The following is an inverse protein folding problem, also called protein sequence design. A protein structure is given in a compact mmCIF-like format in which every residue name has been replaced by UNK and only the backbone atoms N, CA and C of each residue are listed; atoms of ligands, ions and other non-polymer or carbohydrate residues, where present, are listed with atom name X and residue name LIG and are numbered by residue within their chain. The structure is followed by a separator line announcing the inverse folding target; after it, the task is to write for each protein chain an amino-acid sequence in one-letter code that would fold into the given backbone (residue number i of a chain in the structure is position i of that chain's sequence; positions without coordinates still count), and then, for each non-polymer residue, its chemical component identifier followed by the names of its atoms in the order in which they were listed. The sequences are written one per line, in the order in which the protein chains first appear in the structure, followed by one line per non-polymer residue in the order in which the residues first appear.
data_IF_822058448738
#
_entry.id   IF_822058448738
#
_cell.length_a   1.000
_cell.length_b   1.000
_cell.length_c   1.000
_cell.angle_alpha   90.00
_cell.angle_beta   90.00
_cell.angle_gamma   90.00
#
_symmetry.space_group_name_H-M   'P 1'
#
loop_
_entity.id
_entity.type
_entity.pdbx_description
1 polymer ?
#
# COMPACT_ATOMS: atom_id res chain seq x y z
N UNK A 1 -16.80 -2.34 -27.76
CA UNK A 1 -17.45 -3.15 -26.44
C UNK A 1 -17.20 -4.84 -26.45
N UNK A 2 -16.87 -5.01 -28.07
CA UNK A 2 -16.39 -6.33 -28.18
C UNK A 2 -14.94 -7.09 -28.14
N UNK A 3 -13.93 -5.85 -28.18
CA UNK A 3 -12.44 -5.71 -28.08
C UNK A 3 -12.01 -5.95 -26.93
N UNK A 4 -12.61 -5.32 -25.38
CA UNK A 4 -12.60 -5.76 -24.20
C UNK A 4 -12.68 -7.25 -23.61
N UNK A 5 -13.75 -8.11 -24.66
CA UNK A 5 -13.93 -9.14 -24.03
C UNK A 5 -12.56 -10.15 -24.01
N UNK A 6 -12.17 -9.89 -25.38
CA UNK A 6 -11.70 -10.81 -25.76
C UNK A 6 -9.66 -10.50 -25.09
N UNK A 7 -9.42 -9.41 -25.04
CA UNK A 7 -8.61 -9.18 -23.83
C UNK A 7 -8.86 -9.97 -22.11
N UNK A 8 -9.86 -9.93 -21.80
CA UNK A 8 -10.23 -9.91 -20.43
C UNK A 8 -10.15 -12.16 -20.65
N UNK A 9 -10.92 -12.46 -21.48
CA UNK A 9 -10.89 -14.27 -21.94
C UNK A 9 -9.61 -14.71 -22.08
N UNK A 10 -8.41 -13.97 -23.05
CA UNK A 10 -6.85 -13.73 -23.06
C UNK A 10 -5.78 -14.06 -22.18
N UNK A 11 -6.66 -12.97 -20.58
CA UNK A 11 -5.66 -11.98 -19.76
C UNK A 11 -5.74 -13.22 -18.57
N UNK A 12 -6.72 -13.93 -18.19
CA UNK A 12 -7.49 -14.87 -17.24
C UNK A 12 -6.99 -16.58 -17.24
N UNK A 13 -6.72 -16.62 -18.44
CA UNK A 13 -6.16 -17.82 -19.06
C UNK A 13 -4.48 -17.87 -19.16
N UNK A 14 -3.76 -17.61 -18.87
CA UNK A 14 -2.07 -17.15 -19.35
C UNK A 14 -1.97 -16.32 -17.59
N UNK A 15 -2.61 -15.84 -17.12
CA UNK A 15 -2.39 -15.86 -15.66
C UNK A 15 -2.46 -16.68 -14.38
N UNK A 16 -3.20 -17.64 -15.08
CA UNK A 16 -3.79 -18.95 -14.34
C UNK A 16 -2.66 -19.65 -14.66
N UNK A 17 -2.13 -20.17 -16.18
CA UNK A 17 -1.22 -20.85 -16.59
C UNK A 17 0.51 -20.45 -16.02
N UNK A 18 0.93 -19.12 -16.02
CA UNK A 18 1.86 -18.16 -15.13
C UNK A 18 1.94 -18.33 -13.20
N UNK A 19 0.78 -18.33 -12.91
CA UNK A 19 1.29 -18.53 -11.62
C UNK A 19 1.29 -19.81 -11.12
N UNK A 20 0.90 -20.71 -12.14
CA UNK A 20 0.75 -22.32 -11.92
C UNK A 20 2.38 -23.09 -11.94
N UNK A 21 2.63 -22.01 -13.08
CA UNK A 21 4.16 -22.59 -13.76
C UNK A 21 5.28 -21.89 -12.52
N UNK A 22 4.73 -20.51 -11.90
CA UNK A 22 5.21 -20.09 -11.16
C UNK A 22 5.33 -20.65 -9.85
N UNK A 23 4.64 -21.22 -9.26
CA UNK A 23 4.59 -21.88 -7.93
C UNK A 23 5.26 -23.47 -8.08
N UNK A 24 5.14 -23.96 -8.72
CA UNK A 24 6.29 -25.13 -9.54
C UNK A 24 7.43 -24.60 -9.54
N UNK A 25 7.79 -23.72 -10.19
CA UNK A 25 9.10 -23.17 -10.45
C UNK A 25 9.73 -23.18 -9.13
N UNK A 26 9.02 -22.21 -8.37
CA UNK A 26 9.63 -21.81 -6.55
C UNK A 26 9.47 -23.61 -5.62
N UNK A 27 8.73 -24.24 -5.50
CA UNK A 27 8.64 -25.39 -4.77
C UNK A 27 9.94 -26.00 -5.78
N UNK A 28 10.23 -26.62 -7.11
CA UNK A 28 11.52 -26.74 -7.26
C UNK A 28 12.36 -26.51 -7.24
N UNK A 29 12.88 -24.91 -6.98
CA UNK A 29 13.48 -24.10 -7.19
C UNK A 29 14.04 -24.48 -5.17
N UNK A 30 12.82 -24.62 -4.23
CA UNK A 30 13.53 -24.69 -3.39
C UNK A 30 13.68 -26.15 -2.55
N UNK A 31 12.79 -27.06 -3.56
CA UNK A 31 13.15 -28.54 -2.98
C UNK A 31 15.10 -28.64 -3.75
N UNK A 32 14.96 -28.16 -4.34
CA UNK A 32 16.61 -28.24 -5.18
C UNK A 32 17.41 -27.40 -4.20
N UNK A 33 17.04 -26.23 -3.77
CA UNK A 33 18.02 -25.30 -2.50
C UNK A 33 18.16 -26.33 -1.44
N UNK A 34 17.03 -27.08 -0.51
CA UNK A 34 17.00 -27.68 0.15
C UNK A 34 18.09 -29.18 0.51
N UNK A 35 17.67 -29.71 -0.86
CA UNK A 35 18.89 -31.41 -1.65
C UNK A 35 19.92 -30.74 -1.46
N UNK A 36 20.24 -29.65 -2.37
CA UNK A 36 22.05 -28.81 -1.53
C UNK A 36 22.48 -28.51 -0.40
N UNK A 37 21.36 -27.91 0.61
CA UNK A 37 21.83 -27.48 1.70
C UNK A 37 21.66 -28.89 2.96
N UNK A 38 21.30 -29.90 2.05
CA UNK A 38 21.08 -31.20 3.01
C UNK A 38 22.55 -32.01 2.73
N UNK A 39 22.57 -32.08 1.17
CA UNK A 39 23.80 -32.55 0.50
C UNK A 39 25.27 -32.10 0.98
N UNK A 40 25.19 -30.68 1.35
CA UNK A 40 26.18 -29.57 1.51
C UNK A 40 26.19 -30.30 3.24
N UNK A 41 25.47 -30.41 4.28
CA UNK A 41 25.22 -30.73 5.50
C UNK A 41 25.64 -32.14 5.54
N UNK A 42 25.48 -33.20 4.37
CA UNK A 42 25.95 -34.27 4.77
C UNK A 42 27.48 -34.59 4.53
N UNK A 43 28.09 -33.41 3.30
CA UNK A 43 29.24 -33.70 3.15
C UNK A 43 29.83 -33.23 4.20
N UNK A 44 29.60 -32.25 4.67
CA UNK A 44 30.36 -31.55 5.77
C UNK A 44 30.55 -32.60 7.63
N UNK A 45 29.30 -33.26 7.15
CA UNK A 45 29.40 -34.62 8.44
C UNK A 45 30.37 -35.42 8.32
N UNK A 46 30.54 -35.66 6.61
CA UNK A 46 32.07 -37.13 6.48
C UNK A 46 32.61 -36.65 6.10
N UNK A 47 33.68 -35.10 5.72
CA UNK A 47 34.28 -34.64 5.96
C UNK A 47 35.15 -34.57 7.24
N UNK A 48 35.52 -35.45 8.51
CA UNK A 48 35.88 -35.29 9.02
C UNK A 48 37.16 -34.68 9.56
N UNK A 49 37.50 -33.16 10.00
CA UNK A 49 38.44 -32.81 10.89
C UNK A 49 38.00 -31.93 11.69
N UNK A 50 38.48 -31.95 12.87
CA UNK A 50 38.03 -31.26 13.96
C UNK A 50 37.65 -29.57 13.89
N UNK A 51 38.17 -29.14 13.27
CA UNK A 51 37.08 -27.51 12.39
C UNK A 51 36.35 -27.68 11.96
N UNK A 52 35.38 -28.53 11.71
CA UNK A 52 34.21 -28.89 11.27
C UNK A 52 33.28 -28.63 12.09
N UNK A 53 33.31 -29.72 12.88
CA UNK A 53 32.80 -29.81 14.27
C UNK A 53 32.47 -28.34 14.93
N UNK A 54 33.50 -27.34 15.15
CA UNK A 54 33.04 -26.13 16.03
C UNK A 54 32.38 -25.31 15.48
N UNK A 55 32.33 -24.98 13.92
CA UNK A 55 31.70 -24.51 12.95
C UNK A 55 30.23 -25.12 12.76
N UNK A 56 30.02 -26.69 13.15
CA UNK A 56 28.68 -26.81 12.94
C UNK A 56 28.04 -26.12 14.35
N UNK A 57 28.80 -26.92 15.56
CA UNK A 57 28.12 -25.89 16.73
C UNK A 57 27.72 -24.85 16.85
N UNK A 58 29.17 -23.80 16.50
CA UNK A 58 28.52 -21.96 16.52
C UNK A 58 27.17 -22.15 15.41
N UNK A 59 27.89 -22.66 14.74
CA UNK A 59 25.99 -22.32 13.41
C UNK A 59 25.01 -22.63 13.76
N UNK A 60 24.42 -23.71 14.36
CA UNK A 60 23.69 -24.40 15.17
C UNK A 60 23.38 -23.47 16.59
N UNK A 61 23.74 -22.93 17.14
CA UNK A 61 24.07 -21.89 18.32
C UNK A 61 23.45 -20.51 17.92
N UNK A 62 23.66 -19.96 16.64
CA UNK A 62 23.58 -18.70 15.64
C UNK A 62 22.30 -18.79 15.55
N UNK A 63 21.96 -19.91 14.42
CA UNK A 63 20.36 -20.22 13.93
C UNK A 63 19.57 -20.49 15.47
N UNK A 64 19.50 -21.27 16.97
CA UNK A 64 19.14 -21.02 17.19
C UNK A 64 18.56 -19.44 18.08
N UNK A 65 19.53 -18.82 17.96
CA UNK A 65 19.36 -17.44 18.70
C UNK A 65 18.74 -16.20 17.35
N UNK A 66 19.01 -16.51 16.20
CA UNK A 66 18.15 -15.68 15.16
C UNK A 66 16.84 -16.27 15.05
N UNK A 67 16.46 -17.54 15.11
CA UNK A 67 14.79 -18.19 15.16
C UNK A 67 14.26 -17.35 16.35
N UNK A 68 14.87 -17.75 17.66
CA UNK A 68 14.24 -17.03 18.27
C UNK A 68 13.96 -15.58 18.13
N UNK A 69 15.47 -14.72 17.77
CA UNK A 69 14.45 -13.38 17.76
C UNK A 69 13.42 -12.84 16.54
N UNK A 70 13.63 -13.76 15.76
CA UNK A 70 12.57 -14.01 14.46
C UNK A 70 11.48 -14.18 15.21
N UNK A 71 10.92 -14.94 15.73
CA UNK A 71 9.92 -15.78 16.43
C UNK A 71 9.41 -14.46 17.54
N UNK A 72 10.26 -13.93 18.36
CA UNK A 72 9.64 -12.63 18.67
C UNK A 72 9.25 -11.48 18.18
N UNK A 73 10.09 -11.18 16.86
CA UNK A 73 9.95 -10.16 15.72
C UNK A 73 8.33 -10.44 15.57
N UNK A 74 7.85 -11.40 14.76
CA UNK A 74 6.41 -12.28 13.99
C UNK A 74 5.22 -12.45 15.30
N UNK A 75 5.62 -12.60 16.37
CA UNK A 75 4.82 -12.51 17.67
C UNK A 75 3.94 -10.97 17.85
N UNK A 76 5.32 -10.34 18.06
CA UNK A 76 4.90 -8.88 17.64
C UNK A 76 4.27 -8.16 16.81
N UNK A 77 4.13 -8.79 15.34
CA UNK A 77 3.89 -8.48 14.14
C UNK A 77 2.16 -9.08 14.17
N UNK A 78 2.16 -10.11 14.61
CA UNK A 78 0.96 -11.06 14.47
C UNK A 78 -0.01 -10.27 15.51
N UNK A 79 0.55 -9.61 17.04
CA UNK A 79 -0.12 -8.88 17.61
C UNK A 79 -0.96 -7.81 16.96
N UNK A 80 -0.02 -6.94 16.54
CA UNK A 80 -0.13 -5.70 15.81
C UNK A 80 -0.85 -5.33 14.71
N UNK A 81 -1.10 -6.45 13.73
CA UNK A 81 -1.93 -6.79 12.56
C UNK A 81 -3.53 -7.08 13.03
N UNK A 82 -3.14 -8.24 14.20
CA UNK A 82 -4.51 -8.44 14.69
C UNK A 82 -5.21 -7.48 15.25
N UNK A 83 -4.55 -6.77 15.82
CA UNK A 83 -5.48 -4.97 17.04
C UNK A 83 -5.92 -4.30 15.97
N UNK A 84 -4.75 -3.76 14.63
CA UNK A 84 -5.57 -3.03 13.29
C UNK A 84 -6.36 -3.62 12.61
N UNK A 85 -6.35 -4.64 12.65
CA UNK A 85 -7.69 -5.22 11.80
C UNK A 85 -8.80 -5.56 12.47
N UNK A 86 -8.79 -5.74 14.04
CA UNK A 86 -9.90 -5.15 14.83
C UNK A 86 -9.84 -4.33 15.05
N UNK A 87 -9.19 -3.21 14.74
CA UNK A 87 -9.67 -1.73 15.13
C UNK A 87 -10.79 -1.05 13.79
N UNK A 88 -10.11 -1.54 12.69
CA UNK A 88 -10.71 -1.57 11.52
C UNK A 88 -11.96 -1.50 11.14
N UNK A 89 -12.04 -3.08 11.43
CA UNK A 89 -13.31 -3.74 11.87
C UNK A 89 -14.38 -2.79 12.26
N UNK A 90 -14.23 -2.54 13.54
CA UNK A 90 -14.91 -2.10 14.62
C UNK A 90 -15.33 -0.99 14.21
N UNK A 91 -14.19 0.23 13.56
CA UNK A 91 -14.75 1.36 12.80
C UNK A 91 -15.56 1.10 11.56
N UNK A 92 -15.40 0.15 10.92
CA UNK A 92 -17.02 0.11 10.01
C UNK A 92 -17.66 -0.06 10.46
N UNK A 93 -17.75 -0.27 11.47
CA UNK A 93 -19.05 -0.83 11.95
C UNK A 93 -19.83 0.67 12.77
N UNK A 94 -19.26 1.45 13.18
CA UNK A 94 -18.92 2.46 14.27
C UNK A 94 -18.36 3.79 13.66
N UNK A 95 -18.38 4.16 12.51
CA UNK A 95 -17.64 5.30 12.11
C UNK A 95 -18.12 6.35 12.78
N UNK A 96 -19.12 7.09 13.30
CA UNK A 96 -19.31 7.84 14.10
C UNK A 96 -19.28 7.94 15.54
N UNK A 97 -18.38 6.87 15.85
CA UNK A 97 -17.39 6.89 17.07
C UNK A 97 -16.46 7.24 17.24
N UNK A 98 -15.83 8.31 18.30
CA UNK A 98 -14.84 9.27 18.63
C UNK A 98 -13.45 8.21 18.33
N UNK A 99 -13.11 7.84 17.54
CA UNK A 99 -11.64 7.58 16.92
C UNK A 99 -10.71 8.78 16.32
N UNK A 100 -9.54 8.18 16.33
CA UNK A 100 -8.75 8.94 15.69
C UNK A 100 -8.51 9.00 14.34
N UNK A 101 -9.51 7.96 13.14
CA UNK A 101 -10.10 7.68 12.06
C UNK A 101 -10.68 8.96 11.83
N UNK A 102 -11.98 9.36 13.01
CA UNK A 102 -13.28 9.47 12.65
C UNK A 102 -12.78 11.59 12.73
N UNK A 103 -11.49 11.37 13.65
CA UNK A 103 -10.94 12.98 13.26
C UNK A 103 -10.26 13.39 12.18
N UNK A 104 -10.13 12.48 11.70
CA UNK A 104 -9.10 13.03 10.05
C UNK A 104 -10.20 13.17 9.08
N UNK A 105 -11.07 11.98 8.89
CA UNK A 105 -12.71 11.94 8.41
C UNK A 105 -13.46 11.98 9.23
N UNK A 106 -14.26 13.36 9.17
CA UNK A 106 -15.36 13.12 10.11
C UNK A 106 -16.73 12.81 9.12
N UNK A 107 -17.42 11.65 9.27
CA UNK A 107 -18.41 11.00 8.42
C UNK A 107 -19.37 11.72 8.78
N UNK A 108 -20.08 12.24 7.40
CA UNK A 108 -21.60 12.55 7.87
C UNK A 108 -22.53 11.28 7.42
N UNK A 109 -23.84 11.48 8.41
CA UNK A 109 -24.78 11.32 8.17
C UNK A 109 -25.59 11.11 6.49
N UNK A 110 -25.78 9.59 6.00
CA UNK A 110 -26.75 9.57 4.94
C UNK A 110 -27.41 10.59 4.51
N UNK A 111 -28.53 11.14 5.97
CA UNK A 111 -29.17 12.01 5.14
C UNK A 111 -28.77 12.92 5.01
N UNK A 112 -27.60 13.88 5.75
CA UNK A 112 -27.49 15.03 5.59
C UNK A 112 -26.64 15.11 4.13
N UNK A 113 -25.62 14.12 3.61
CA UNK A 113 -25.75 14.09 2.77
C UNK A 113 -26.73 13.61 1.47
N UNK A 114 -27.67 13.07 1.49
CA UNK A 114 -28.62 12.88 0.61
C UNK A 114 -29.28 14.74 -0.03
N UNK A 115 -29.11 15.39 1.59
CA UNK A 115 -29.71 16.92 1.58
C UNK A 115 -28.95 17.36 0.57
N UNK A 116 -27.92 17.60 0.97
CA UNK A 116 -26.39 18.34 0.36
C UNK A 116 -26.41 18.08 -1.19
N UNK A 117 -27.05 16.77 -1.05
CA UNK A 117 -26.69 16.31 -2.95
C UNK A 117 -28.27 17.17 -3.59
N UNK A 118 -29.38 17.14 -3.17
CA UNK A 118 -30.44 17.38 -3.64
C UNK A 118 -30.38 19.44 -3.63
N UNK A 119 -29.63 19.73 -2.18
CA UNK A 119 -29.31 21.42 -3.01
C UNK A 119 -27.98 21.36 -3.52
N UNK A 120 -27.44 20.48 -4.21
CA UNK A 120 -26.32 21.41 -4.87
C UNK A 120 -27.09 21.27 -6.74
N UNK A 121 -28.17 20.36 -6.71
CA UNK A 121 -28.71 19.78 -7.92
C UNK A 121 -29.50 20.98 -8.14
N UNK A 122 -29.83 21.73 -7.08
CA UNK A 122 -30.92 22.73 -7.00
C UNK A 122 -29.97 24.02 -7.13
N UNK A 123 -28.69 24.20 -7.07
CA UNK A 123 -28.19 25.45 -7.37
C UNK A 123 -27.68 25.42 -8.71
N UNK A 124 -27.37 24.06 -9.26
CA UNK A 124 -27.29 23.64 -10.89
C UNK A 124 -28.14 23.98 -11.50
N UNK A 125 -29.45 23.89 -11.29
CA UNK A 125 -30.67 24.43 -11.66
C UNK A 125 -30.68 25.87 -12.27
N UNK A 126 -30.43 26.41 -10.44
CA UNK A 126 -30.58 27.97 -10.96
C UNK A 126 -29.41 28.49 -11.47
N UNK A 127 -28.14 27.91 -11.66
CA UNK A 127 -27.27 28.81 -12.64
C UNK A 127 -27.49 28.42 -14.11
N UNK A 128 -28.36 27.63 -14.25
CA UNK A 128 -28.62 27.38 -15.65
C UNK A 128 -29.83 28.32 -16.35
N UNK A 129 -30.86 28.51 -14.84
CA UNK A 129 -31.59 29.67 -15.44
C UNK A 129 -31.37 30.89 -15.39
N UNK A 130 -30.16 31.39 -14.94
CA UNK A 130 -29.29 32.60 -14.65
C UNK A 130 -29.38 32.58 -16.27
N UNK A 131 -28.52 31.71 -16.71
CA UNK A 131 -27.41 31.54 -17.97
C UNK A 131 -28.60 31.71 -18.90
N UNK A 132 -29.98 31.46 -18.87
CA UNK A 132 -31.04 30.84 -20.06
C UNK A 132 -32.14 31.90 -20.07
N UNK A 133 -32.15 32.74 -19.03
CA UNK A 133 -32.81 34.16 -18.96
C UNK A 133 -31.73 34.61 -19.69
N UNK A 134 -30.76 35.34 -19.33
CA UNK A 134 -29.60 35.74 -20.17
C UNK A 134 -29.46 35.77 -22.08
N UNK A 135 -29.54 34.09 -22.04
CA UNK A 135 -29.56 33.98 -23.42
C UNK A 135 -31.27 34.42 -24.19
N UNK A 136 -32.11 34.34 -23.33
CA UNK A 136 -33.58 34.56 -23.79
C UNK A 136 -33.74 35.89 -24.03
N UNK A 137 -33.53 36.76 -22.79
CA UNK A 137 -33.91 38.07 -22.59
C UNK A 137 -33.07 39.37 -23.43
N UNK A 138 -31.23 38.73 -23.62
CA UNK A 138 -30.47 39.59 -24.09
C UNK A 138 -29.77 38.99 -25.28
N UNK A 139 -28.96 37.51 -25.32
CA UNK A 139 -28.43 37.38 -26.81
C UNK A 139 -29.78 36.94 -27.86
N UNK A 140 -30.95 36.70 -27.43
CA UNK A 140 -32.09 36.13 -28.22
C UNK A 140 -32.77 37.42 -28.66
N UNK A 141 -32.44 38.52 -28.02
CA UNK A 141 -33.94 39.51 -27.86
C UNK A 141 -33.18 40.59 -29.12
N UNK A 142 -34.28 40.77 -29.78
CA UNK A 142 -34.96 41.72 -30.49
C UNK A 142 -35.75 43.00 -30.36
N UNK A 143 -34.79 44.17 -29.73
CA UNK A 143 -35.37 45.27 -29.51
C UNK A 143 -35.63 46.17 -30.45
N UNK A 144 -37.07 47.20 -30.62
CA UNK A 144 -36.97 48.29 -31.47
C UNK A 144 -36.00 49.08 -31.46
N UNK A 145 -36.00 49.92 -32.54
CA UNK A 145 -34.93 50.88 -32.73
C UNK A 145 -35.17 52.09 -32.28
N UNK A 146 -36.63 52.19 -31.04
CA UNK A 146 -37.15 53.00 -30.07
C UNK A 146 -36.93 53.05 -29.07
N UNK A 147 -36.45 51.86 -28.35
CA UNK A 147 -36.01 51.14 -27.01
C UNK A 147 -35.18 51.64 -26.53
N UNK A 148 -34.72 52.46 -25.49
CA UNK A 148 -33.26 53.01 -24.95
C UNK A 148 -32.16 51.58 -24.98
N UNK A 149 -32.69 50.42 -24.57
CA UNK A 149 -31.77 49.63 -25.03
C UNK A 149 -31.35 48.54 -26.74
N UNK A 150 -31.52 49.60 -27.14
CA UNK A 150 -31.57 49.34 -29.04
C UNK A 150 -30.03 48.78 -29.07
N UNK A 151 -30.32 47.66 -29.63
CA UNK A 151 -28.63 47.42 -30.22
C UNK A 151 -28.82 46.44 -31.39
N UNK A 152 -28.10 46.59 -32.65
CA UNK A 152 -27.97 45.75 -33.78
C UNK A 152 -27.26 44.32 -34.10
N UNK A 153 -28.77 43.56 -33.33
CA UNK A 153 -28.42 41.67 -33.30
C UNK A 153 -28.15 41.40 -34.71
N UNK A 154 -26.77 40.86 -35.32
CA UNK A 154 -27.11 39.88 -36.73
C UNK A 154 -26.43 38.73 -36.09
N UNK A 155 -27.23 37.62 -36.38
CA UNK A 155 -26.74 35.93 -36.29
C UNK A 155 -27.80 35.37 -35.94
N UNK A 156 -27.68 33.55 -35.99
CA UNK A 156 -28.39 32.90 -35.79
C UNK A 156 -29.03 33.18 -33.76
N UNK A 157 -30.48 32.48 -33.67
CA UNK A 157 -30.53 32.66 -32.12
C UNK A 157 -29.54 31.41 -31.64
N UNK A 158 -28.86 31.43 -30.50
CA UNK A 158 -27.90 31.23 -29.34
C UNK A 158 -28.75 29.69 -28.84
N UNK A 159 -28.26 28.43 -28.56
CA UNK A 159 -29.21 27.37 -28.04
C UNK A 159 -28.98 27.76 -26.63
N UNK A 160 -29.92 27.52 -25.77
CA UNK A 160 -30.25 27.87 -24.30
C UNK A 160 -28.93 26.59 -23.85
N UNK A 161 -28.83 26.73 -22.45
CA UNK A 161 -28.18 25.50 -21.97
C UNK A 161 -29.16 24.75 -21.35
N UNK A 162 -29.05 23.28 -21.77
CA UNK A 162 -30.02 21.92 -21.11
C UNK A 162 -30.38 22.63 -19.13
N UNK A 163 -31.30 21.95 -18.95
CA UNK A 163 -31.29 22.00 -17.54
C UNK A 163 -31.15 20.19 -17.21
N UNK A 164 -29.93 19.89 -16.55
CA UNK A 164 -29.80 18.28 -16.58
C UNK A 164 -30.72 17.88 -15.55
N UNK A 165 -31.55 18.47 -14.56
CA UNK A 165 -32.29 18.01 -13.54
C UNK A 165 -33.87 18.56 -13.95
N UNK A 166 -34.89 17.90 -13.52
CA UNK A 166 -36.53 17.94 -13.53
C UNK A 166 -36.79 18.73 -12.29
N UNK A 167 -37.79 19.28 -12.01
CA UNK A 167 -38.84 19.99 -11.00
C UNK A 167 -38.90 18.78 -9.36
N UNK A 168 -38.43 17.91 -9.90
CA UNK A 168 -38.03 16.69 -8.57
C UNK A 168 -36.45 16.36 -8.44
N UNK A 169 -35.62 17.06 -9.01
CA UNK A 169 -33.99 16.89 -9.51
C UNK A 169 -33.59 15.60 -9.57
N UNK A 170 -34.44 15.26 -10.48
CA UNK A 170 -34.04 13.88 -11.10
C UNK A 170 -33.52 13.90 -12.35
N UNK A 171 -32.67 13.09 -13.22
CA UNK A 171 -31.69 13.27 -14.19
C UNK A 171 -33.02 13.69 -15.19
N UNK A 172 -32.58 14.65 -16.45
CA UNK A 172 -33.41 15.12 -17.56
C UNK A 172 -32.23 15.01 -18.70
N UNK A 173 -32.82 14.27 -19.97
CA UNK A 173 -32.58 14.17 -20.96
C UNK A 173 -32.42 15.57 -22.04
N UNK A 174 -31.59 16.37 -22.29
CA UNK A 174 -31.60 17.28 -22.92
C UNK A 174 -32.28 17.03 -24.20
N UNK A 175 -33.08 18.44 -25.03
CA UNK A 175 -33.74 18.33 -25.90
C UNK A 175 -32.60 18.20 -27.08
N UNK A 176 -33.05 18.15 -28.31
CA UNK A 176 -32.33 18.80 -29.11
C UNK A 176 -31.66 19.74 -29.77
N UNK A 177 -32.26 20.63 -28.78
CA UNK A 177 -32.62 22.67 -29.68
C UNK A 177 -31.73 22.66 -28.01
N UNK A 178 -31.35 21.99 -26.77
CA UNK A 178 -30.66 22.74 -25.96
C UNK A 178 -29.04 22.05 -26.32
N UNK A 179 -28.42 23.04 -25.15
CA UNK A 179 -26.56 22.10 -25.32
C UNK A 179 -26.38 21.84 -23.73
N UNK A 180 -25.67 20.74 -23.63
CA UNK A 180 -25.04 20.22 -22.86
C UNK A 180 -23.75 21.24 -22.03
N UNK A 181 -23.88 21.20 -20.73
CA UNK A 181 -22.65 21.84 -19.94
C UNK A 181 -21.33 21.76 -20.49
N UNK A 182 -20.93 20.23 -20.93
CA UNK A 182 -19.69 20.35 -21.51
C UNK A 182 -19.84 20.46 -23.11
N UNK A 183 -20.44 20.79 -23.78
CA UNK A 183 -20.24 21.49 -25.12
C UNK A 183 -20.82 23.00 -25.42
N UNK A 184 -21.42 23.15 -24.20
CA UNK A 184 -22.13 24.64 -24.39
C UNK A 184 -20.37 25.49 -24.89
N UNK A 185 -19.40 25.02 -24.21
CA UNK A 185 -18.42 26.60 -24.77
C UNK A 185 -18.14 26.65 -25.78
N UNK A 186 -17.95 25.49 -26.21
CA UNK A 186 -17.63 25.09 -27.99
C UNK A 186 -18.84 25.37 -28.97
N UNK A 187 -19.82 25.27 -28.89
CA UNK A 187 -21.13 25.23 -29.80
C UNK A 187 -21.60 27.03 -29.16
N UNK A 188 -21.04 28.18 -28.15
CA UNK A 188 -21.61 29.10 -28.30
C UNK A 188 -20.72 29.98 -28.54
N UNK A 189 -19.03 29.64 -28.69
CA UNK A 189 -18.16 30.04 -29.35
C UNK A 189 -18.92 30.31 -31.18
N UNK A 190 -19.58 29.87 -31.28
CA UNK A 190 -19.95 30.25 -32.80
C UNK A 190 -20.70 31.73 -32.87
N UNK A 191 -21.11 32.14 -31.45
CA UNK A 191 -22.23 33.07 -31.44
C UNK A 191 -21.22 34.15 -31.25
N UNK A 192 -19.99 34.46 -31.31
CA UNK A 192 -19.47 35.86 -30.26
C UNK A 192 -19.23 36.73 -31.35
N UNK A 193 -19.63 37.98 -31.63
CA UNK A 193 -19.32 39.15 -32.12
C UNK A 193 -17.50 39.41 -32.28
N UNK A 194 -17.42 40.69 -33.09
CA UNK A 194 -16.79 41.57 -33.05
C UNK A 194 -17.20 42.42 -32.43
N UNK A 195 -16.62 43.33 -31.52
CA UNK A 195 -17.46 44.54 -30.64
C UNK A 195 -16.16 46.05 -30.96
N UNK A 196 -17.38 46.46 -31.37
CA UNK A 196 -16.80 48.14 -31.26
C UNK A 196 -16.15 48.79 -30.16
N UNK A 197 -15.45 50.10 -30.65
CA UNK A 197 -14.75 50.84 -29.47
C UNK A 197 -16.04 51.09 -28.29
N UNK A 198 -17.37 51.13 -28.47
CA UNK A 198 -18.32 51.34 -27.36
C UNK A 198 -18.77 49.92 -26.95
N UNK A 199 -18.39 49.06 -27.57
CA UNK A 199 -18.83 47.75 -26.71
C UNK A 199 -19.61 46.89 -27.41
N UNK A 200 -20.67 47.51 -28.32
CA UNK A 200 -21.64 46.53 -29.06
C UNK A 200 -21.47 46.16 -30.47
N UNK A 201 -21.66 44.77 -30.56
CA UNK A 201 -21.80 43.98 -31.81
C UNK A 201 -21.26 44.67 -33.27
N UNK A 202 -20.49 43.87 -33.70
CA UNK A 202 -20.51 44.95 -35.19
C UNK A 202 -20.54 43.70 -36.51
N UNK A 203 -20.38 42.64 -35.74
CA UNK A 203 -20.37 41.33 -37.10
C UNK A 203 -21.54 40.81 -36.96
N UNK A 204 -22.14 39.71 -37.28
CA UNK A 204 -22.35 38.47 -37.41
C UNK A 204 -22.14 38.01 -35.89
N UNK A 205 -23.13 38.31 -34.48
CA UNK A 205 -22.79 37.38 -33.26
C UNK A 205 -23.97 37.79 -32.44
N UNK A 206 -24.33 37.26 -31.22
CA UNK A 206 -25.05 37.14 -30.52
C UNK A 206 -24.69 38.04 -29.24
N UNK A 207 -23.12 37.52 -28.87
CA UNK A 207 -22.61 37.77 -27.62
C UNK A 207 -21.17 38.60 -27.66
N UNK A 208 -20.57 39.33 -27.04
CA UNK A 208 -19.22 39.86 -26.56
C UNK A 208 -18.86 38.71 -26.35
N UNK A 209 -16.87 39.01 -26.47
CA UNK A 209 -16.02 38.12 -25.96
C UNK A 209 -16.47 38.35 -24.48
N UNK A 210 -16.29 39.53 -23.74
CA UNK A 210 -16.57 39.54 -22.63
C UNK A 210 -17.64 38.61 -22.03
N UNK A 211 -19.00 38.85 -22.19
CA UNK A 211 -20.44 38.15 -22.01
C UNK A 211 -20.04 36.71 -22.37
N UNK A 212 -19.63 36.25 -23.24
CA UNK A 212 -18.76 34.93 -23.63
C UNK A 212 -18.17 34.31 -22.28
N UNK A 213 -16.67 35.16 -22.05
CA UNK A 213 -16.10 34.38 -21.04
C UNK A 213 -16.85 34.57 -19.83
N UNK A 214 -17.91 35.24 -19.00
CA UNK A 214 -18.70 35.05 -17.78
C UNK A 214 -19.43 33.40 -18.23
N UNK A 215 -20.42 33.29 -19.03
CA UNK A 215 -21.17 32.53 -19.85
C UNK A 215 -20.13 31.26 -19.46
N UNK A 216 -19.04 30.90 -20.48
CA UNK A 216 -18.18 29.57 -20.21
C UNK A 216 -17.74 29.54 -18.66
N UNK A 217 -17.72 30.83 -17.71
CA UNK A 217 -16.73 30.69 -16.56
C UNK A 217 -17.68 30.15 -15.88
N UNK A 218 -19.08 30.09 -15.78
CA UNK A 218 -20.26 29.67 -14.73
C UNK A 218 -21.01 28.05 -15.51
N UNK A 219 -20.47 27.96 -16.73
CA UNK A 219 -20.89 26.71 -17.01
C UNK A 219 -19.44 25.90 -16.76
N UNK A 220 -18.24 25.87 -16.71
CA UNK A 220 -17.20 25.72 -15.99
C UNK A 220 -17.69 25.04 -14.16
N UNK A 221 -18.25 26.20 -13.99
CA UNK A 221 -18.03 25.76 -12.86
C UNK A 221 -19.71 25.25 -12.43
N UNK A 222 -20.42 24.87 -13.27
CA UNK A 222 -21.49 24.32 -12.63
C UNK A 222 -21.21 22.93 -13.34
N UNK A 223 -20.60 22.40 -14.70
CA UNK A 223 -19.74 21.21 -14.76
C UNK A 223 -18.80 20.62 -13.76
N UNK A 224 -18.10 21.29 -13.06
CA UNK A 224 -17.28 20.81 -12.04
C UNK A 224 -18.44 20.50 -10.84
N UNK A 225 -19.45 21.52 -10.17
CA UNK A 225 -20.07 21.04 -9.07
C UNK A 225 -21.16 19.72 -9.77
N UNK A 226 -21.52 19.63 -10.87
CA UNK A 226 -22.76 18.34 -11.44
C UNK A 226 -21.53 17.54 -11.16
N UNK A 227 -20.85 17.04 -11.77
CA UNK A 227 -19.76 15.94 -12.14
C UNK A 227 -18.81 15.54 -10.70
N UNK A 228 -18.73 16.41 -9.87
CA UNK A 228 -17.30 16.31 -8.71
C UNK A 228 -18.07 15.94 -7.37
N UNK A 229 -19.62 16.62 -7.38
CA UNK A 229 -20.43 16.48 -6.16
C UNK A 229 -20.84 14.99 -5.61
N UNK A 230 -21.08 14.27 -6.33
CA UNK A 230 -21.37 12.78 -6.22
C UNK A 230 -20.37 11.99 -5.61
N UNK A 231 -19.29 12.10 -5.65
CA UNK A 231 -17.57 12.21 -5.73
C UNK A 231 -17.50 12.43 -3.92
N UNK A 232 -17.49 13.84 -4.08
CA UNK A 232 -17.15 14.40 -2.66
C UNK A 232 -18.05 14.04 -1.75
N UNK A 233 -19.34 13.58 -2.16
CA UNK A 233 -20.28 13.26 -0.73
C UNK A 233 -20.23 11.78 -0.80
N UNK A 234 -19.84 11.03 -1.22
CA UNK A 234 -19.69 9.77 -1.16
C UNK A 234 -18.58 9.79 -0.65
N UNK A 235 -17.24 10.35 -0.09
CA UNK A 235 -16.33 11.04 0.60
C UNK A 235 -16.85 11.58 1.99
N UNK A 236 -17.42 11.86 1.84
CA UNK A 236 -17.94 12.86 3.24
C UNK A 236 -18.70 12.05 4.29
N UNK A 237 -19.46 11.06 3.48
CA UNK A 237 -20.12 10.36 4.17
C UNK A 237 -19.67 8.72 4.46
N UNK A 238 -18.42 8.91 4.05
CA UNK A 238 -17.17 7.58 4.68
C UNK A 238 -17.84 6.50 3.75
N UNK A 239 -18.70 6.41 2.99
CA UNK A 239 -19.09 5.20 1.96
C UNK A 239 -18.38 4.78 1.33
N UNK A 240 -17.58 5.38 0.55
CA UNK A 240 -16.48 4.79 -0.32
C UNK A 240 -15.13 4.05 0.82
N UNK A 241 -14.61 5.41 1.74
CA UNK A 241 -13.56 4.93 2.47
C UNK A 241 -14.33 3.10 3.36
N UNK A 242 -15.26 3.58 3.66
CA UNK A 242 -15.85 2.41 4.72
C UNK A 242 -15.84 0.59 3.74
N UNK A 243 -16.79 0.93 2.32
CA UNK A 243 -16.28 -0.14 1.49
C UNK A 243 -14.93 -0.82 1.18
N UNK A 244 -14.42 0.18 1.05
CA UNK A 244 -12.66 -0.37 1.12
C UNK A 244 -11.94 -1.15 1.93
N UNK A 245 -12.79 -0.03 3.16
CA UNK A 245 -11.83 -0.98 4.50
C UNK A 245 -12.48 -2.28 4.62
N UNK A 246 -13.95 -2.21 4.57
CA UNK A 246 -14.56 -3.29 4.99
C UNK A 246 -14.17 -4.72 3.71
N UNK A 247 -13.81 -4.40 2.18
CA UNK A 247 -13.31 -5.22 1.45
C UNK A 247 -12.17 -5.57 1.62
N UNK A 248 -10.89 -4.40 2.75
CA UNK A 248 -9.57 -5.37 3.09
C UNK A 248 -9.79 -6.16 4.24
N UNK A 249 -10.42 -5.77 5.10
CA UNK A 249 -10.78 -6.77 6.47
C UNK A 249 -11.31 -7.81 6.21
N UNK A 250 -12.66 -7.92 5.08
CA UNK A 250 -12.69 -9.54 4.90
C UNK A 250 -11.60 -10.34 4.19
N UNK A 251 -11.30 -9.52 2.90
CA UNK A 251 -10.22 -9.95 2.08
C UNK A 251 -8.51 -10.44 2.87
N UNK A 252 -8.08 -9.81 3.53
CA UNK A 252 -6.86 -9.77 4.25
C UNK A 252 -6.54 -10.13 5.45
N UNK A 253 -7.17 -9.68 5.97
CA UNK A 253 -7.04 -9.74 7.65
C UNK A 253 -6.74 -11.52 7.81
N UNK A 254 -7.97 -12.19 7.67
CA UNK A 254 -8.23 -13.66 8.13
C UNK A 254 -7.57 -14.22 6.87
N UNK A 255 -6.81 -14.36 6.01
CA UNK A 255 -5.49 -14.70 5.39
C UNK A 255 -4.30 -14.34 6.00
N UNK A 256 -4.20 -13.04 6.48
CA UNK A 256 -3.07 -12.99 7.09
C UNK A 256 -2.93 -13.16 8.62
N UNK A 257 -3.68 -13.32 9.28
CA UNK A 257 -4.16 -13.82 10.34
C UNK A 257 -3.12 -15.61 10.64
N UNK A 258 -4.50 -16.17 9.40
CA UNK A 258 -3.57 -17.52 9.73
C UNK A 258 -2.13 -17.98 8.73
N UNK A 259 -1.56 -16.96 8.07
CA UNK A 259 0.22 -17.04 7.65
C UNK A 259 0.54 -16.57 8.62
N UNK A 260 0.72 -15.83 9.26
CA UNK A 260 1.48 -15.54 10.31
C UNK A 260 1.59 -16.40 11.83
N UNK A 261 0.00 -16.87 12.15
CA UNK A 261 0.13 -18.06 13.07
C UNK A 261 1.48 -19.39 12.30
N UNK A 262 1.11 -19.45 10.99
CA UNK A 262 1.75 -20.74 10.53
C UNK A 262 3.38 -20.57 10.65
N UNK A 263 3.46 -19.26 9.80
CA UNK A 263 5.61 -18.56 10.08
C UNK A 263 5.79 -19.19 11.92
N UNK A 264 4.46 -18.51 12.68
CA UNK A 264 4.93 -18.52 14.02
C UNK A 264 5.24 -19.93 14.56
N UNK A 265 4.53 -21.10 14.21
CA UNK A 265 4.50 -22.60 14.60
C UNK A 265 5.70 -22.79 13.57
N UNK A 266 5.90 -22.26 12.41
CA UNK A 266 7.32 -23.39 11.62
C UNK A 266 8.99 -22.63 12.46
N UNK A 267 8.71 -21.72 12.91
CA UNK A 267 9.81 -20.98 13.58
C UNK A 267 10.24 -21.73 14.72
N UNK A 268 8.86 -22.02 15.03
CA UNK A 268 9.17 -22.59 17.17
C UNK A 268 9.29 -24.19 16.96
N UNK A 269 9.14 -24.53 15.65
CA UNK A 269 8.97 -26.41 15.14
C UNK A 269 10.73 -26.38 14.88
N UNK A 270 11.55 -25.43 13.94
CA UNK A 270 12.67 -25.71 13.94
C UNK A 270 13.43 -25.33 14.86
N UNK A 271 13.36 -24.31 15.37
CA UNK A 271 14.36 -23.91 16.83
C UNK A 271 14.47 -24.92 17.60
N UNK A 272 13.21 -25.45 18.16
CA UNK A 272 13.22 -27.23 19.36
C UNK A 272 14.16 -28.28 18.65
N UNK A 273 13.89 -28.50 17.04
CA UNK A 273 14.42 -29.37 16.63
C UNK A 273 16.17 -29.16 16.32
N UNK A 274 16.52 -28.15 16.29
CA UNK A 274 17.97 -27.85 16.05
C UNK A 274 18.55 -27.71 17.17
N UNK A 275 17.62 -27.50 18.34
CA UNK A 275 17.98 -27.44 19.95
C UNK A 275 18.20 -28.74 20.32
N UNK A 276 17.36 -29.75 20.07
CA UNK A 276 17.11 -31.03 20.16
C UNK A 276 18.72 -31.74 19.61
N UNK A 277 18.91 -31.45 18.33
CA UNK A 277 19.84 -31.96 17.65
C UNK A 277 21.19 -31.22 18.28
N UNK A 278 21.26 -30.41 18.34
CA UNK A 278 22.72 -30.07 19.12
C UNK A 278 22.98 -30.72 20.60
N UNK A 279 21.79 -31.03 21.21
CA UNK A 279 21.69 -31.79 22.75
C UNK A 279 22.35 -32.42 22.28
N UNK A 280 21.37 -33.42 21.75
CA UNK A 280 21.78 -35.05 21.45
C UNK A 280 23.14 -35.66 20.74
N UNK A 281 23.40 -34.34 19.98
CA UNK A 281 24.67 -34.22 19.40
C UNK A 281 26.02 -34.33 20.59
N UNK A 282 25.90 -33.56 21.55
CA UNK A 282 26.79 -33.10 22.47
C UNK A 282 26.89 -34.50 23.36
N UNK A 283 25.56 -34.88 23.84
CA UNK A 283 25.53 -36.09 24.37
C UNK A 283 26.25 -37.44 23.85
N UNK A 284 25.77 -37.83 22.56
CA UNK A 284 26.80 -38.42 21.77
C UNK A 284 28.26 -38.29 21.62
N UNK A 285 29.02 -37.41 21.07
CA UNK A 285 30.30 -36.99 21.45
C UNK A 285 30.70 -36.97 22.61
N UNK A 286 30.01 -36.79 23.83
CA UNK A 286 30.63 -37.01 24.99
C UNK A 286 30.46 -38.59 25.42
N UNK A 287 30.47 -39.22 24.97
CA UNK A 287 29.99 -40.49 24.77
C UNK A 287 31.71 -41.67 24.83
N UNK A 288 32.12 -41.37 23.61
CA UNK A 288 33.37 -42.15 23.39
C UNK A 288 34.66 -41.45 24.11
N UNK A 289 34.51 -40.66 24.84
CA UNK A 289 35.75 -39.75 25.92
C UNK A 289 35.52 -40.69 26.97
N UNK A 290 34.40 -41.34 27.09
CA UNK A 290 34.10 -41.83 28.35
C UNK A 290 34.44 -43.33 28.63
N UNK A 291 34.41 -43.89 27.03
CA UNK A 291 34.89 -45.43 27.41
C UNK A 291 36.71 -45.38 27.09
N UNK A 292 37.15 -44.45 26.98
CA UNK A 292 38.76 -43.95 26.15
C UNK A 292 39.06 -43.48 28.05
N UNK A 293 38.63 -42.84 29.15
CA UNK A 293 39.01 -42.54 30.35
C UNK A 293 38.44 -43.83 30.91
N UNK A 294 38.17 -44.25 31.24
CA UNK A 294 37.45 -45.61 31.48
C UNK A 294 38.60 -46.64 31.10
N UNK A 295 39.25 -47.11 29.99
CA UNK A 295 40.04 -48.07 29.77
C UNK A 295 41.54 -47.57 30.04
N UNK A 296 41.57 -45.91 30.03
CA UNK A 296 42.78 -45.40 31.11
C UNK A 296 42.77 -45.52 32.51
N UNK A 297 42.01 -45.83 33.07
CA UNK A 297 41.63 -45.60 34.60
C UNK A 297 42.21 -47.02 34.93
N UNK A 298 42.02 -47.88 34.42
CA UNK A 298 42.74 -49.23 34.74
C UNK A 298 43.99 -49.38 34.64
N UNK A 299 44.88 -48.05 34.24
CA UNK A 299 46.36 -47.74 34.52
C UNK A 299 46.37 -46.29 34.99
N UNK A 300 46.45 -46.23 36.77
CA UNK A 300 47.01 -44.61 36.94
C UNK A 300 48.47 -44.86 36.79
N UNK A 301 49.08 -43.33 37.18
CA UNK A 301 48.75 -42.40 37.93
C UNK A 301 48.85 -40.75 37.34
N UNK A 302 48.48 -39.91 37.41
CA UNK A 302 48.79 -38.71 37.96
C UNK A 302 49.32 -37.98 36.35
N UNK A 303 48.56 -36.97 35.94
CA UNK A 303 48.54 -35.47 35.87
C UNK A 303 47.30 -34.75 35.49
N UNK A 304 46.55 -33.79 36.23
CA UNK A 304 45.25 -32.89 35.49
C UNK A 304 45.25 -31.97 35.09
N UNK A 305 44.12 -31.68 34.43
CA UNK A 305 43.78 -30.20 33.74
C UNK A 305 44.52 -30.38 32.12
N UNK A 306 43.72 -30.52 31.31
CA UNK A 306 42.48 -28.60 30.81
C UNK A 306 41.17 -29.30 29.87
N UNK A 307 40.00 -28.86 30.54
CA UNK A 307 39.06 -29.00 28.98
C UNK A 307 39.46 -27.85 28.06
N UNK A 308 40.05 -28.46 26.89
CA UNK A 308 40.44 -26.98 25.85
C UNK A 308 39.03 -27.23 25.04
N UNK A 309 38.26 -25.29 24.94
CA UNK A 309 37.51 -25.64 23.92
C UNK A 309 38.37 -25.33 22.73
N UNK A 310 38.17 -25.31 21.72
CA UNK A 310 38.25 -24.81 19.98
C UNK A 310 39.88 -23.46 20.08
N UNK A 311 40.63 -24.10 20.14
CA UNK A 311 41.89 -22.95 20.31
C UNK A 311 43.25 -23.63 19.22
N UNK A 312 43.25 -22.45 17.84
CA UNK A 312 44.03 -22.96 16.78
C UNK A 312 45.53 -23.42 17.28
N UNK A 313 45.67 -24.26 16.07
CA UNK A 313 47.37 -24.73 16.44
C UNK A 313 47.56 -24.19 15.07
N UNK A 314 48.88 -23.20 14.62
CA UNK A 314 49.34 -22.50 13.44
C UNK A 314 50.93 -23.53 13.36
N UNK A 315 51.16 -24.30 12.22
CA UNK A 315 52.65 -24.64 13.07
C UNK A 315 53.30 -23.85 12.08
N UNK A 316 54.93 -23.80 13.25
CA UNK A 316 55.87 -22.80 12.89
C UNK A 316 56.67 -23.55 11.87
N UNK A 317 58.38 -23.26 10.84
CA UNK A 317 59.22 -23.18 11.63
C UNK A 317 60.26 -21.77 10.94
N UNK A 318 60.82 -20.95 11.95
CA UNK A 318 62.33 -20.81 11.58
C UNK A 318 63.34 -20.08 12.73
N UNK A 319 63.96 -20.29 13.20
CA UNK A 319 65.18 -20.34 13.89
C UNK A 319 65.60 -18.33 13.88
N UNK A 320 65.40 -17.65 15.10
CA UNK A 320 67.07 -17.56 15.45
C UNK A 320 67.27 -16.41 16.89
N UNK A 321 67.92 -16.90 17.80
CA UNK A 321 68.76 -16.49 19.13
C UNK A 321 68.22 -15.22 19.47
N UNK A 322 68.56 -15.41 20.95
CA UNK A 322 69.19 -14.83 22.17
C UNK A 322 69.03 -12.92 22.69
N UNK A 323 68.03 -13.34 23.85
CA UNK A 323 68.51 -12.59 24.84
C UNK A 323 67.63 -12.11 25.91
N UNK A 324 67.44 -12.83 26.76
CA UNK A 324 67.83 -11.84 28.36
C UNK A 324 67.01 -10.62 28.72
N UNK A 325 65.66 -10.82 29.71
CA UNK A 325 66.05 -10.47 30.75
C UNK A 325 64.47 -10.20 31.70
N UNK A 326 64.75 -10.92 33.20
CA UNK A 326 63.64 -10.20 34.00
C UNK A 326 62.10 -9.66 34.18
N UNK A 327 61.65 -10.63 35.04
CA UNK A 327 60.83 -10.19 36.57
C UNK A 327 59.68 -9.16 36.12
N UNK A 328 58.72 -8.84 37.05
CA UNK A 328 57.68 -9.18 37.59
C UNK A 328 56.10 -8.58 37.84
N UNK A 329 55.26 -9.98 38.04
CA UNK A 329 53.89 -9.46 37.93
C UNK A 329 52.96 -8.92 38.74
N UNK A 330 52.40 -8.05 38.44
CA UNK A 330 50.85 -7.43 39.41
C UNK A 330 49.62 -7.08 38.32
N UNK A 331 48.73 -8.36 38.55
CA UNK A 331 47.63 -7.96 40.21
C UNK A 331 47.01 -6.66 39.46
N UNK A 332 45.81 -6.67 38.91
CA UNK A 332 44.33 -6.28 39.59
C UNK A 332 44.00 -4.75 39.56
N UNK A 333 42.87 -4.63 38.68
CA UNK A 333 41.33 -3.97 38.65
C UNK A 333 41.44 -2.57 38.61
N UNK A 334 39.65 -2.18 38.29
CA UNK A 334 39.10 -0.91 37.91
C UNK A 334 38.93 -0.42 36.46
N UNK A 335 38.34 -0.42 35.76
CA UNK A 335 37.46 0.46 35.55
C UNK A 335 37.45 1.52 34.40
N UNK A 336 36.35 1.66 33.36
CA UNK A 336 35.92 3.27 33.22
C UNK A 336 36.44 4.39 32.49
N UNK A 337 36.84 4.18 31.87
CA UNK A 337 36.95 5.82 30.84
C UNK A 337 35.60 5.46 29.68
N UNK A 338 34.67 6.01 29.61
CA UNK A 338 33.66 6.87 28.63
C UNK A 338 34.27 7.42 27.16
N UNK A 339 33.63 6.80 26.34
CA UNK A 339 32.94 7.69 25.09
C UNK A 339 31.99 7.13 24.24
#
# INVERSE_FOLDING_TARGET
RIGCILLSVGQGEFHGEALDTLKRSTLIAVAAVMLVLAVVGFVRLILSNEFFVCRFVLSGWLLVAITFILCGVFIIFHNAMTDTCTAMNEWVQNPQAATTLSDILPCVDQSTTNKTLFQSKEVVNDIVNVVNTYIYTFANANPSRSEFNYYNQSGPLMPPMCYPFDSQFNDRQCAAQEVSMANASLVWQSYICQVSSLGYCTRVGRVTPDVYGQLVAAVNETYALEYYTPLLLSLQDCKFVRDTVQEITSTYCHPLEHYLQLINAGLGLISVGVLLCLVLWILYANRPQREQVFANKLRLPIKGNNFSFCSKKASPPNNCNDTVTNHVPLSDTIASIVH
#
